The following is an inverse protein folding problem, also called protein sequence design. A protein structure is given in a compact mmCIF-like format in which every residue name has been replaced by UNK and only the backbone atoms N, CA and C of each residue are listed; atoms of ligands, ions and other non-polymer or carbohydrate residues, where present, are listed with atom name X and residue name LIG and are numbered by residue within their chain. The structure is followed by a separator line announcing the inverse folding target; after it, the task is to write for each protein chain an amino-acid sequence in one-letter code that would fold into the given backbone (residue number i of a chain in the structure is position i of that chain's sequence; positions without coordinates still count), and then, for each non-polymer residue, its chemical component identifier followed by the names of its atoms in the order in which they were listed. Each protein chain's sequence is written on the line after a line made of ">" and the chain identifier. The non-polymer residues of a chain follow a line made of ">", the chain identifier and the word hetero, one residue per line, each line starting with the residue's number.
data_IF_472951209326
#
_entry.id   IF_472951209326
#
_cell.length_a   1.000
_cell.length_b   1.000
_cell.length_c   1.000
_cell.angle_alpha   90.00
_cell.angle_beta   90.00
_cell.angle_gamma   90.00
#
_symmetry.space_group_name_H-M   'P 1'
#
loop_
_entity.id
_entity.type
_entity.pdbx_description
1 polymer ?
#
# COMPACT_ATOMS: atom_id res chain seq x y z
N UNK A 1 21.38 15.56 -4.27
CA UNK A 1 19.67 14.81 -4.14
C UNK A 1 19.27 14.24 -5.19
N UNK A 2 18.88 14.17 -5.29
CA UNK A 2 17.55 13.13 -6.70
C UNK A 2 16.93 14.26 -7.17
N UNK A 3 16.98 14.51 -8.78
CA UNK A 3 16.39 15.80 -9.76
C UNK A 3 15.46 15.41 -10.07
N UNK A 4 14.81 13.52 -9.88
CA UNK A 4 13.71 13.11 -10.43
C UNK A 4 13.12 12.45 -9.38
N UNK A 5 12.10 12.45 -8.97
CA UNK A 5 11.64 11.76 -7.73
C UNK A 5 10.10 10.79 -8.41
N UNK A 6 9.94 10.00 -8.52
CA UNK A 6 8.57 9.35 -9.41
C UNK A 6 7.69 9.35 -7.92
N UNK A 7 6.44 9.44 -8.38
CA UNK A 7 5.06 10.13 -7.33
C UNK A 7 4.08 8.45 -7.61
N UNK A 8 3.47 8.22 -6.81
CA UNK A 8 2.23 7.25 -7.11
C UNK A 8 1.37 8.24 -6.22
N UNK A 9 0.36 8.29 -7.16
CA UNK A 9 -0.72 9.00 -6.31
C UNK A 9 -2.46 7.89 -6.35
N UNK A 10 -2.61 7.82 -5.15
CA UNK A 10 -4.18 7.37 -4.73
C UNK A 10 -4.94 8.59 -4.80
N UNK A 11 -5.73 9.14 -5.89
CA UNK A 11 -6.65 10.20 -5.45
C UNK A 11 -7.69 10.51 -4.43
N UNK A 12 -7.05 11.52 -3.26
CA UNK A 12 -8.01 11.05 -2.32
C UNK A 12 -7.57 10.45 -1.21
N UNK A 13 -6.74 9.16 -1.42
CA UNK A 13 -6.15 8.51 -0.14
C UNK A 13 -4.72 9.05 -0.08
N UNK A 14 -3.73 8.62 -0.70
CA UNK A 14 -2.26 8.99 0.25
C UNK A 14 -1.62 8.59 -1.74
N UNK A 15 -0.06 9.48 -0.85
CA UNK A 15 0.79 10.06 -1.96
C UNK A 15 1.95 9.65 -1.73
N UNK A 16 2.62 8.89 -2.37
CA UNK A 16 3.95 8.27 -2.00
C UNK A 16 5.41 8.15 -3.10
N UNK A 17 6.61 8.63 -2.79
CA UNK A 17 7.51 8.44 -3.90
C UNK A 17 8.12 6.90 -4.02
N UNK A 18 7.71 6.30 -4.77
CA UNK A 18 7.66 4.95 -4.78
C UNK A 18 8.43 4.58 -6.70
N UNK A 19 8.86 3.85 -6.57
CA UNK A 19 9.79 3.29 -8.14
C UNK A 19 8.78 1.75 -8.00
N UNK A 20 7.96 1.22 -7.24
CA UNK A 20 7.23 0.08 -7.80
C UNK A 20 6.88 -0.21 -9.24
N UNK A 21 6.22 -1.33 -9.47
CA UNK A 21 5.22 -1.39 -10.69
C UNK A 21 3.57 -1.14 -9.98
N UNK A 22 3.04 -0.82 -10.31
CA UNK A 22 1.63 -0.41 -10.03
C UNK A 22 0.73 -1.01 -10.92
N UNK A 23 -0.68 -1.50 -10.46
CA UNK A 23 -1.84 -1.50 -11.19
C UNK A 23 -2.27 0.14 -11.77
N UNK A 24 -3.36 -0.02 -12.92
CA UNK A 24 -3.99 1.36 -12.90
C UNK A 24 -4.69 1.83 -12.36
N UNK A 25 -5.44 0.84 -11.30
CA UNK A 25 -6.40 1.34 -10.56
C UNK A 25 -7.03 0.43 -9.59
N UNK A 26 -7.32 0.97 -8.37
CA UNK A 26 -7.47 0.02 -7.02
C UNK A 26 -8.30 -1.04 -7.14
N UNK A 27 -9.38 -1.08 -8.63
CA UNK A 27 -10.46 -2.16 -8.77
C UNK A 27 -9.78 -3.27 -9.38
N UNK A 28 -8.55 -3.13 -9.83
CA UNK A 28 -7.80 -3.97 -10.21
C UNK A 28 -7.28 -5.15 -9.33
N UNK A 29 -7.12 -4.76 -7.86
CA UNK A 29 -7.24 -5.47 -6.78
C UNK A 29 -7.88 -6.48 -6.97
N UNK A 30 -9.24 -6.16 -6.13
CA UNK A 30 -10.43 -6.80 -5.99
C UNK A 30 -10.46 -6.73 -4.49
N UNK A 31 -11.07 -7.53 -3.54
CA UNK A 31 -11.32 -7.59 -2.23
C UNK A 31 -9.68 -7.50 -1.76
N UNK A 32 -10.01 -7.15 -0.10
CA UNK A 32 -8.88 -7.46 0.29
C UNK A 32 -9.21 -8.06 1.66
N UNK A 33 -8.71 -9.37 2.66
CA UNK A 33 -8.97 -9.42 4.11
C UNK A 33 -7.77 -9.25 5.00
N UNK A 34 -8.00 -8.47 5.90
CA UNK A 34 -6.81 -8.66 7.22
C UNK A 34 -6.82 -10.28 7.90
N UNK A 35 -5.92 -10.71 7.65
CA UNK A 35 -5.92 -12.20 7.99
C UNK A 35 -4.96 -12.54 9.22
N UNK A 36 -4.32 -11.15 9.18
CA UNK A 36 -3.70 -11.32 10.95
C UNK A 36 -3.22 -10.10 11.50
N UNK A 37 -3.55 -9.44 12.60
CA UNK A 37 -2.38 -8.35 13.32
C UNK A 37 -1.89 -8.73 14.23
N UNK A 38 -0.43 -8.23 14.21
CA UNK A 38 0.51 -8.82 15.23
C UNK A 38 1.25 -7.47 15.78
N UNK A 39 1.01 -7.14 17.19
CA UNK A 39 1.92 -5.57 17.93
C UNK A 39 3.43 -6.33 17.84
N UNK A 40 3.84 -4.91 16.92
CA UNK A 40 5.62 -4.89 17.09
C UNK A 40 6.00 -4.24 18.42
N UNK A 41 5.68 -3.64 19.09
CA UNK A 41 5.83 -2.84 20.21
C UNK A 41 4.81 -1.61 20.19
N UNK A 42 5.10 -0.81 20.67
CA UNK A 42 4.07 0.61 21.54
C UNK A 42 3.21 1.61 20.35
N UNK A 43 4.22 1.43 19.58
CA UNK A 43 3.85 2.51 17.87
C UNK A 43 3.68 1.61 16.81
N UNK A 44 3.91 -0.04 16.56
CA UNK A 44 3.94 -0.61 15.69
C UNK A 44 3.43 -1.55 15.60
N UNK A 45 2.46 -1.69 14.60
CA UNK A 45 1.03 -2.92 14.67
C UNK A 45 1.62 -3.56 13.05
N UNK A 46 1.98 -4.87 12.58
CA UNK A 46 2.31 -5.63 11.63
C UNK A 46 1.06 -6.17 11.22
N UNK A 47 0.19 -5.52 10.28
CA UNK A 47 -0.50 -6.36 9.60
C UNK A 47 -0.45 -7.21 8.41
N UNK A 48 -1.49 -8.11 8.29
CA UNK A 48 -0.89 -9.03 6.76
C UNK A 48 -1.98 -9.06 6.52
N UNK A 49 -2.43 -8.78 5.23
CA UNK A 49 -3.40 -8.89 4.33
C UNK A 49 -3.77 -9.80 3.07
N UNK A 50 -4.89 -10.62 2.64
CA UNK A 50 -4.57 -11.36 1.03
C UNK A 50 -5.87 -10.94 0.70
N UNK A 51 -5.44 -11.16 -1.03
CA UNK A 51 -6.11 -11.04 -2.13
C UNK A 51 -7.52 -11.58 -2.23
N UNK A 52 -8.16 -11.21 -2.13
CA UNK A 52 -10.01 -11.90 -2.13
C UNK A 52 -10.35 -11.78 -4.06
N UNK A 53 -10.96 -12.80 -4.33
CA UNK A 53 -12.00 -12.59 -5.72
C UNK A 53 -13.08 -11.66 -5.34
#
# INVERSE_FOLDING_TARGET
>A
GLEIVRIVDIVGLDVQADGGTHVASTKQIGGIDVVKVENKGKANRRLRVRLTD
#
